data_IF_906826237491
#
_entry.id   IF_906826237491
#
_cell.length_a   1.000
_cell.length_b   1.000
_cell.length_c   1.000
_cell.angle_alpha   90.00
_cell.angle_beta   90.00
_cell.angle_gamma   90.00
#
_symmetry.space_group_name_H-M   'P 1'
#
loop_
_entity.id
_entity.type
_entity.pdbx_description
1 polymer ?
#
# COMPACT_ATOMS: atom_id res chain seq x y z
N UNK A 1 -7.48 50.35 9.08
CA UNK A 1 -7.84 49.85 10.13
C UNK A 1 -9.10 49.56 10.17
N UNK A 2 -9.76 49.10 9.70
CA UNK A 2 -11.20 48.73 9.87
C UNK A 2 -11.76 47.64 9.64
N UNK A 3 -11.82 46.96 11.35
CA UNK A 3 -12.09 45.87 11.67
C UNK A 3 -14.02 45.62 11.30
N UNK A 4 -14.26 45.47 10.17
CA UNK A 4 -15.54 44.60 9.93
C UNK A 4 -16.02 43.49 10.57
N UNK A 5 -16.22 43.86 11.86
CA UNK A 5 -16.76 42.89 12.82
C UNK A 5 -18.66 42.96 12.17
N UNK A 6 -18.86 41.66 11.18
CA UNK A 6 -20.24 41.83 11.08
C UNK A 6 -20.66 41.10 12.04
N UNK A 7 -21.71 41.86 12.73
CA UNK A 7 -22.68 41.42 14.22
C UNK A 7 -22.96 39.89 14.45
N UNK A 8 -22.65 39.36 13.04
CA UNK A 8 -23.59 37.35 12.86
C UNK A 8 -22.25 37.00 13.30
N UNK A 9 -20.67 37.40 12.78
CA UNK A 9 -20.19 36.40 13.52
C UNK A 9 -19.40 36.70 14.61
N UNK A 10 -19.41 37.68 15.32
CA UNK A 10 -19.90 38.33 16.67
C UNK A 10 -20.73 37.11 17.65
N UNK A 11 -22.21 37.08 16.58
CA UNK A 11 -22.87 36.09 17.74
C UNK A 11 -22.38 35.12 17.82
N UNK A 12 -22.05 34.27 16.70
CA UNK A 12 -21.76 33.10 16.30
C UNK A 12 -20.59 32.45 17.34
N UNK A 13 -19.22 33.68 17.40
CA UNK A 13 -18.50 33.37 18.28
C UNK A 13 -18.88 33.09 19.70
N UNK A 14 -19.66 34.01 20.09
CA UNK A 14 -20.71 34.21 21.25
C UNK A 14 -21.20 32.77 21.93
N UNK A 15 -22.06 32.19 20.93
CA UNK A 15 -22.57 30.71 21.37
C UNK A 15 -21.61 29.48 20.65
N UNK A 16 -20.53 29.43 20.24
CA UNK A 16 -19.87 28.73 20.61
C UNK A 16 -18.76 28.85 21.74
N UNK A 17 -18.44 30.10 22.39
CA UNK A 17 -18.18 30.14 23.41
C UNK A 17 -18.66 29.87 24.83
N UNK A 18 -20.07 29.62 24.62
CA UNK A 18 -21.31 29.70 25.78
C UNK A 18 -21.11 28.20 25.57
N UNK A 19 -21.01 27.54 24.20
CA UNK A 19 -21.01 25.93 24.01
C UNK A 19 -19.71 25.09 24.62
N UNK A 20 -18.63 25.98 23.99
CA UNK A 20 -17.43 25.40 25.05
C UNK A 20 -17.27 25.69 26.61
N UNK A 21 -17.94 26.67 27.54
CA UNK A 21 -18.14 26.43 28.86
C UNK A 21 -19.06 25.93 29.34
N UNK A 22 -19.70 25.30 28.81
CA UNK A 22 -20.95 23.82 28.95
C UNK A 22 -20.35 22.55 28.90
N UNK A 23 -19.08 22.32 28.22
CA UNK A 23 -18.27 20.92 27.84
C UNK A 23 -17.14 21.07 28.85
N UNK A 24 -16.82 22.31 28.97
CA UNK A 24 -15.48 22.47 30.48
C UNK A 24 -16.30 22.16 31.59
N UNK A 25 -17.72 22.62 31.97
CA UNK A 25 -18.29 22.15 32.99
C UNK A 25 -18.12 21.18 33.63
N UNK A 26 -19.27 20.73 32.26
CA UNK A 26 -19.33 19.00 31.82
C UNK A 26 -18.09 18.23 32.51
N UNK A 27 -17.01 17.87 31.47
CA UNK A 27 -15.62 17.37 31.63
C UNK A 27 -14.89 17.52 33.10
N UNK A 28 -15.17 18.79 34.12
CA UNK A 28 -14.53 18.79 35.15
C UNK A 28 -15.56 17.92 36.23
N UNK A 29 -16.79 17.75 36.32
CA UNK A 29 -17.15 16.92 36.71
C UNK A 29 -17.62 15.60 36.73
N UNK A 30 -17.14 15.12 35.53
CA UNK A 30 -16.57 13.86 35.19
C UNK A 30 -15.52 13.52 35.71
N UNK A 31 -14.23 14.52 35.49
CA UNK A 31 -13.10 13.55 36.17
C UNK A 31 -12.46 14.09 37.50
N UNK A 32 -13.55 14.83 38.14
CA UNK A 32 -12.91 15.29 39.78
C UNK A 32 -12.59 14.07 40.16
N UNK A 33 -11.89 14.14 41.26
CA UNK A 33 -10.87 14.65 41.07
C UNK A 33 -9.53 15.70 40.16
N UNK A 34 -9.58 14.29 39.58
CA UNK A 34 -8.71 14.38 38.19
C UNK A 34 -9.18 15.53 37.12
N UNK A 35 -8.04 15.70 36.34
CA UNK A 35 -8.04 16.90 35.33
C UNK A 35 -8.30 15.98 33.92
N UNK A 36 -9.26 16.76 33.37
CA UNK A 36 -9.41 16.24 31.82
C UNK A 36 -8.24 16.23 30.75
N UNK A 37 -8.07 15.07 30.22
CA UNK A 37 -7.29 15.09 28.84
C UNK A 37 -6.92 16.39 28.09
N UNK A 38 -5.78 16.33 27.62
CA UNK A 38 -5.83 17.72 27.05
C UNK A 38 -6.46 17.18 25.53
N UNK A 39 -7.13 18.05 24.63
CA UNK A 39 -7.81 17.70 23.64
C UNK A 39 -7.51 19.02 22.35
N UNK A 40 -7.77 19.16 21.20
CA UNK A 40 -7.27 20.04 20.43
C UNK A 40 -9.20 20.87 20.15
N UNK A 41 -8.65 22.04 20.28
CA UNK A 41 -10.19 23.00 20.86
C UNK A 41 -10.56 23.24 19.04
N UNK A 42 -11.25 22.40 18.27
CA UNK A 42 -11.78 22.81 16.82
C UNK A 42 -13.17 22.54 17.17
N UNK A 43 -14.30 22.68 16.17
CA UNK A 43 -15.84 22.53 16.04
C UNK A 43 -16.14 21.14 15.72
N UNK A 44 -15.42 20.12 15.12
CA UNK A 44 -15.56 19.16 15.45
C UNK A 44 -15.42 18.11 16.44
N UNK A 45 -14.76 18.56 17.61
CA UNK A 45 -14.23 18.46 19.01
C UNK A 45 -15.62 18.59 19.94
N UNK A 46 -16.04 20.07 19.52
CA UNK A 46 -17.27 20.77 20.50
C UNK A 46 -18.33 19.69 20.38
N UNK A 47 -18.66 19.57 18.66
CA UNK A 47 -19.82 18.97 18.84
C UNK A 47 -19.77 17.48 19.13
N UNK A 48 -18.43 16.77 18.97
CA UNK A 48 -18.26 15.45 19.38
C UNK A 48 -18.58 15.34 21.38
N UNK A 49 -18.23 16.33 21.67
CA UNK A 49 -18.21 16.68 23.20
C UNK A 49 -19.75 17.00 23.65
N UNK A 50 -20.16 17.66 23.02
CA UNK A 50 -21.71 18.02 23.56
C UNK A 50 -22.20 17.10 23.19
N UNK A 51 -22.35 16.48 21.57
CA UNK A 51 -23.61 14.94 21.65
C UNK A 51 -22.39 13.90 22.89
N UNK A 52 -22.30 13.68 23.02
CA UNK A 52 -20.78 13.19 24.45
C UNK A 52 -22.22 13.58 25.45
N UNK A 53 -21.95 14.60 26.29
CA UNK A 53 -22.86 14.68 27.26
C UNK A 53 -23.90 14.86 26.80
N UNK A 54 -24.80 15.54 26.28
CA UNK A 54 -25.91 15.16 25.77
C UNK A 54 -26.36 13.04 26.18
N UNK A 55 -25.51 12.20 25.48
CA UNK A 55 -25.84 11.10 25.82
C UNK A 55 -25.39 10.77 27.00
N UNK A 56 -24.59 11.15 27.51
CA UNK A 56 -24.23 10.72 29.33
C UNK A 56 -25.13 11.10 30.32
N UNK A 57 -26.08 12.33 30.32
CA UNK A 57 -27.17 13.09 30.56
C UNK A 57 -28.49 12.07 30.36
N UNK A 58 -28.47 11.84 29.32
CA UNK A 58 -29.48 10.56 28.96
C UNK A 58 -29.54 9.00 29.76
N UNK A 59 -27.84 8.29 29.91
CA UNK A 59 -27.64 7.77 29.85
C UNK A 59 -27.84 7.57 31.36
N UNK A 60 -27.94 8.54 32.25
CA UNK A 60 -27.84 9.18 33.90
C UNK A 60 -29.44 9.01 33.98
N UNK A 61 -29.86 9.83 33.21
CA UNK A 61 -31.69 9.90 32.91
C UNK A 61 -32.12 8.12 33.34
N UNK A 62 -31.76 7.05 32.38
CA UNK A 62 -32.02 6.07 32.41
C UNK A 62 -31.70 5.30 33.79
N UNK A 63 -30.69 5.36 33.88
CA UNK A 63 -30.22 4.99 35.53
C UNK A 63 -31.40 4.73 36.58
N UNK A 64 -31.80 6.21 36.72
CA UNK A 64 -32.18 6.92 37.47
C UNK A 64 -33.79 6.65 37.69
N UNK A 65 -34.29 6.50 36.32
CA UNK A 65 -35.32 5.81 36.12
C UNK A 65 -35.53 3.98 36.27
N UNK A 66 -33.99 3.16 35.94
CA UNK A 66 -34.41 1.76 36.32
C UNK A 66 -34.33 2.15 37.90
N UNK A 67 -33.21 2.44 38.62
CA UNK A 67 -33.55 2.69 40.12
C UNK A 67 -34.68 3.05 40.46
N UNK A 68 -35.81 3.59 40.19
CA UNK A 68 -36.86 4.51 41.29
C UNK A 68 -37.71 3.16 40.37
N UNK A 69 -38.02 2.64 39.32
CA UNK A 69 -38.59 1.18 39.23
C UNK A 69 -38.03 0.16 40.11
N UNK A 70 -36.73 -0.20 40.45
CA UNK A 70 -36.70 -1.30 40.96
C UNK A 70 -36.90 -0.82 42.40
N UNK A 71 -36.37 0.06 42.80
CA UNK A 71 -36.98 0.77 44.61
C UNK A 71 -38.39 0.41 44.64
N UNK A 72 -39.33 0.87 43.69
CA UNK A 72 -40.63 0.74 43.44
C UNK A 72 -41.23 -0.72 43.48
N UNK A 73 -40.77 -1.96 42.81
CA UNK A 73 -40.82 -3.20 42.60
C UNK A 73 -40.32 -3.61 44.21
N UNK A 74 -39.39 -3.27 44.22
CA UNK A 74 -38.56 -4.19 45.99
C UNK A 74 -39.70 -3.49 46.85
N UNK A 75 -40.53 -2.26 46.64
CA UNK A 75 -41.19 -1.54 48.26
C UNK A 75 -42.94 -2.48 47.72
N UNK A 76 -42.91 -2.73 46.64
CA UNK A 76 -44.68 -3.22 46.20
C UNK A 76 -43.87 -4.78 46.50
N UNK A 77 -43.34 -5.70 46.19
CA UNK A 77 -42.93 -6.52 46.90
C UNK A 77 -42.97 -7.14 48.28
N UNK A 78 -42.15 -6.04 48.88
CA UNK A 78 -41.91 -5.93 50.47
C UNK A 78 -43.08 -5.68 50.83
N UNK A 79 -44.20 -5.17 50.70
CA UNK A 79 -45.79 -4.93 50.90
C UNK A 79 -46.56 -6.07 50.82
N UNK A 80 -46.26 -6.55 49.43
CA UNK A 80 -46.72 -7.92 49.55
C UNK A 80 -46.37 -9.00 50.39
N UNK A 81 -45.43 -9.05 50.53
CA UNK A 81 -44.85 -9.99 51.53
C UNK A 81 -45.23 -9.94 52.69
N UNK A 82 -45.03 -8.75 53.46
CA UNK A 82 -45.72 -8.01 54.65
C UNK A 82 -47.18 -8.58 55.01
N UNK A 83 -48.16 -8.29 53.89
CA UNK A 83 -49.73 -8.45 53.78
C UNK A 83 -49.75 -9.97 53.85
N UNK A 84 -49.23 -11.19 53.49
CA UNK A 84 -49.04 -12.54 53.55
C UNK A 84 -48.27 -12.52 55.20
N UNK A 85 -47.72 -12.51 55.15
CA UNK A 85 -47.15 -12.22 56.84
C UNK A 85 -47.99 -11.79 58.22
N UNK A 86 -48.49 -10.84 58.19
CA UNK A 86 -49.34 -10.52 58.92
C UNK A 86 -51.27 -11.70 58.56
N UNK A 87 -51.41 -12.34 57.45
CA UNK A 87 -52.53 -13.07 57.67
C UNK A 87 -53.80 -12.10 57.09
N UNK A 88 -53.83 -10.84 56.26
CA UNK A 88 -54.75 -10.04 56.20
C UNK A 88 -54.77 -10.63 54.55
N UNK A 89 -56.22 -11.75 54.87
CA UNK A 89 -56.83 -11.87 53.37
C UNK A 89 -56.47 -12.39 51.92
N UNK A 90 -56.50 -13.68 51.80
CA UNK A 90 -56.28 -14.09 50.48
C UNK A 90 -57.21 -13.69 49.47
N UNK A 91 -58.20 -13.06 49.53
CA UNK A 91 -58.86 -13.04 48.54
C UNK A 91 -58.15 -11.04 47.54
N UNK A 92 -57.00 -11.86 46.63
CA UNK A 92 -56.32 -10.57 45.82
C UNK A 92 -54.91 -10.97 45.68
N UNK A 93 -54.80 -12.21 46.38
CA UNK A 93 -52.82 -12.49 46.24
C UNK A 93 -52.85 -12.91 44.98
N UNK A 94 -54.11 -14.21 44.41
CA UNK A 94 -53.69 -14.52 43.02
C UNK A 94 -53.86 -13.46 42.03
N UNK A 95 -54.73 -12.68 42.02
CA UNK A 95 -54.76 -11.57 40.88
C UNK A 95 -53.49 -10.43 41.19
N UNK A 96 -52.85 -9.95 42.02
CA UNK A 96 -51.61 -9.12 42.29
C UNK A 96 -50.56 -10.51 41.61
N UNK A 97 -50.72 -11.83 41.96
CA UNK A 97 -49.40 -12.65 41.59
C UNK A 97 -49.66 -12.37 40.34
N UNK A 98 -50.61 -12.91 39.05
CA UNK A 98 -50.92 -12.72 38.00
C UNK A 98 -50.40 -11.24 37.18
N UNK A 99 -50.71 -10.58 37.94
CA UNK A 99 -50.36 -8.55 37.50
C UNK A 99 -48.77 -8.71 37.08
N UNK A 100 -48.52 -9.31 38.78
CA UNK A 100 -46.77 -9.26 38.73
C UNK A 100 -45.56 -9.82 37.87
N UNK A 101 -46.54 -11.13 37.81
CA UNK A 101 -46.04 -12.09 36.50
C UNK A 101 -46.15 -11.48 35.26
N UNK A 102 -47.41 -10.82 34.77
CA UNK A 102 -47.30 -10.53 33.72
C UNK A 102 -46.72 -9.11 33.50
N UNK A 103 -46.28 -8.38 34.26
CA UNK A 103 -45.44 -6.79 34.54
C UNK A 103 -43.83 -7.39 34.09
N UNK A 104 -43.41 -8.50 35.15
CA UNK A 104 -42.38 -8.96 34.91
C UNK A 104 -42.03 -9.59 33.26
N UNK A 105 -42.84 -10.22 33.03
CA UNK A 105 -42.47 -11.03 31.65
C UNK A 105 -42.43 -9.70 30.23
N UNK A 106 -43.64 -8.70 30.72
CA UNK A 106 -43.24 -7.65 29.35
C UNK A 106 -42.17 -7.08 29.89
N UNK A 107 -41.57 -6.68 31.12
CA UNK A 107 -40.05 -5.99 31.32
C UNK A 107 -39.00 -7.01 30.77
N UNK A 108 -39.28 -8.17 30.89
CA UNK A 108 -38.41 -9.30 30.29
C UNK A 108 -38.46 -8.82 28.69
N UNK A 109 -39.38 -9.01 27.90
CA UNK A 109 -39.12 -8.62 26.35
C UNK A 109 -38.98 -7.31 26.53
N UNK A 110 -39.36 -6.30 27.19
CA UNK A 110 -38.44 -5.49 26.96
C UNK A 110 -37.05 -4.98 26.64
N UNK A 111 -36.40 -5.36 27.81
CA UNK A 111 -35.20 -5.67 28.12
C UNK A 111 -34.71 -6.53 26.80
N UNK A 112 -35.14 -7.44 26.35
CA UNK A 112 -34.37 -8.31 25.44
C UNK A 112 -34.31 -7.47 24.00
N UNK A 113 -35.46 -6.64 23.84
CA UNK A 113 -35.71 -5.99 23.07
C UNK A 113 -34.65 -4.61 22.82
N UNK A 114 -34.35 -4.02 23.99
CA UNK A 114 -33.23 -3.41 23.93
C UNK A 114 -32.17 -3.98 23.80
N UNK A 115 -31.73 -4.97 24.45
CA UNK A 115 -30.42 -5.73 24.25
C UNK A 115 -30.15 -5.71 22.61
N UNK A 116 -31.05 -6.31 22.01
CA UNK A 116 -30.91 -6.25 20.67
C UNK A 116 -30.78 -5.24 19.56
N UNK A 117 -31.43 -3.97 20.15
CA UNK A 117 -31.05 -2.92 19.37
C UNK A 117 -29.78 -2.16 19.73
N UNK A 118 -29.13 -1.99 21.33
CA UNK A 118 -28.10 -1.77 21.20
C UNK A 118 -26.91 -2.98 21.27
N UNK A 119 -27.36 -3.88 20.54
CA UNK A 119 -25.92 -4.98 19.64
C UNK A 119 -26.17 -4.36 18.16
N UNK A 120 -27.30 -3.91 17.76
CA UNK A 120 -27.11 -3.73 16.35
C UNK A 120 -26.59 -2.23 16.13
N UNK A 121 -26.61 -1.31 17.06
CA UNK A 121 -26.15 -0.22 17.13
C UNK A 121 -24.65 -0.12 17.34
N UNK A 122 -24.38 -0.87 18.31
CA UNK A 122 -22.72 -1.20 18.46
C UNK A 122 -22.33 -1.35 17.59
N UNK A 123 -22.53 -2.79 16.39
CA UNK A 123 -22.22 -3.31 15.17
C UNK A 123 -21.86 -2.29 14.06
N UNK A 124 -22.99 -1.13 13.93
CA UNK A 124 -23.15 -0.16 13.04
C UNK A 124 -22.05 1.06 13.79
N UNK A 125 -21.72 1.15 14.68
CA UNK A 125 -21.25 2.22 15.18
C UNK A 125 -19.69 1.53 15.00
N UNK A 126 -19.02 0.25 15.05
CA UNK A 126 -17.78 -0.44 15.01
C UNK A 126 -17.42 -0.32 12.96
N UNK A 127 -18.79 -0.72 12.55
CA UNK A 127 -18.49 -0.15 11.21
C UNK A 127 -18.45 1.01 10.82
N UNK A 128 -18.99 2.23 11.26
CA UNK A 128 -18.50 3.95 11.01
C UNK A 128 -17.32 3.83 11.20
N UNK A 129 -17.08 3.69 12.52
CA UNK A 129 -15.26 3.57 12.55
C UNK A 129 -14.31 2.88 12.20
N UNK A 130 -14.60 1.67 11.00
CA UNK A 130 -14.13 1.01 10.19
C UNK A 130 -13.94 1.80 8.97
N UNK A 131 -14.76 2.44 8.67
CA UNK A 131 -15.41 3.32 7.46
C UNK A 131 -14.24 4.78 7.82
N UNK A 132 -14.34 5.48 8.81
CA UNK A 132 -13.87 6.58 9.21
C UNK A 132 -12.11 6.31 9.11
N UNK A 133 -11.53 5.34 9.77
CA UNK A 133 -10.56 4.78 10.10
C UNK A 133 -9.89 4.38 8.93
N UNK A 134 -10.60 4.03 8.18
CA UNK A 134 -10.16 4.06 6.08
C UNK A 134 -9.73 4.53 5.28
N UNK A 135 -10.90 6.35 5.66
CA UNK A 135 -10.99 7.71 5.22
C UNK A 135 -9.35 8.21 5.74
N UNK A 136 -9.23 8.13 7.17
CA UNK A 136 -8.00 8.77 7.14
C UNK A 136 -6.94 8.40 6.66
N UNK A 137 -6.73 6.86 5.97
CA UNK A 137 -5.56 6.77 5.12
C UNK A 137 -5.81 7.20 3.86
N UNK A 138 -6.98 7.74 3.52
CA UNK A 138 -6.81 8.57 2.38
C UNK A 138 -5.37 9.92 2.66
N UNK A 139 -4.71 10.38 1.74
CA UNK A 139 -4.27 11.42 1.93
C UNK A 139 -4.86 12.66 1.62
N UNK A 140 -4.33 13.99 2.20
CA UNK A 140 -5.34 15.09 2.51
C UNK A 140 -5.41 15.62 1.04
N UNK A 141 -6.37 16.75 0.66
CA UNK A 141 -6.53 17.52 -0.61
C UNK A 141 -4.91 18.12 -0.91
N UNK A 142 -4.69 18.91 1.02
CA UNK A 142 -3.73 19.51 0.40
C UNK A 142 -2.49 18.76 0.28
N UNK A 143 -1.97 17.25 0.40
CA UNK A 143 -0.90 16.76 0.08
C UNK A 143 -1.29 15.98 -1.14
N UNK A 144 -2.21 15.59 -1.78
CA UNK A 144 -2.59 15.50 -3.28
C UNK A 144 -2.11 16.23 -3.94
N UNK A 145 -2.62 17.71 -3.37
CA UNK A 145 -2.12 19.25 -4.28
C UNK A 145 -1.09 19.35 -4.55
N UNK A 146 -0.22 19.21 -3.71
CA UNK A 146 1.60 18.98 -3.06
C UNK A 146 1.80 18.34 -4.27
N UNK A 147 1.54 16.83 -4.11
CA UNK A 147 2.44 15.88 -5.26
C UNK A 147 2.04 16.10 -6.48
N UNK A 148 0.67 16.98 -6.76
CA UNK A 148 0.01 17.55 -8.61
C UNK A 148 1.37 18.22 -9.08
N UNK A 149 1.55 19.41 -8.10
CA UNK A 149 2.71 20.43 -8.41
C UNK A 149 3.88 19.77 -8.78
N UNK A 150 4.58 18.97 -7.32
CA UNK A 150 5.26 18.90 -7.84
C UNK A 150 5.53 17.51 -9.28
N UNK A 151 4.41 16.64 -9.53
CA UNK A 151 5.01 15.87 -10.60
C UNK A 151 4.48 16.72 -12.40
N UNK A 152 3.87 17.91 -11.40
CA UNK A 152 4.05 19.00 -12.86
C UNK A 152 5.26 19.78 -12.81
N UNK A 153 5.84 20.37 -11.67
CA UNK A 153 7.00 20.76 -12.05
C UNK A 153 8.33 19.05 -12.59
N UNK A 154 8.21 18.37 -12.32
CA UNK A 154 9.17 17.30 -12.60
C UNK A 154 8.96 16.85 -14.36
N UNK A 155 7.59 16.63 -14.51
CA UNK A 155 7.61 16.74 -15.92
C UNK A 155 7.95 17.92 -16.75
N UNK A 156 7.98 19.24 -16.36
CA UNK A 156 8.20 20.39 -16.68
C UNK A 156 10.13 20.08 -16.91
N UNK A 157 10.61 19.76 -16.07
CA UNK A 157 12.18 19.34 -16.27
C UNK A 157 12.08 18.55 -17.50
N UNK A 158 11.70 17.29 -17.49
CA UNK A 158 12.01 15.98 -18.08
C UNK A 158 11.76 16.00 -19.62
N UNK A 159 10.42 17.32 -19.54
CA UNK A 159 10.26 17.44 -21.18
C UNK A 159 11.01 18.73 -21.52
N UNK A 160 11.59 19.64 -20.71
CA UNK A 160 12.84 20.16 -20.99
C UNK A 160 14.14 19.73 -21.56
N UNK A 161 14.23 18.52 -20.99
CA UNK A 161 15.87 17.72 -20.93
C UNK A 161 15.35 16.61 -22.29
N UNK A 162 14.21 16.31 -22.58
CA UNK A 162 14.06 15.75 -23.96
C UNK A 162 14.08 16.91 -25.16
N UNK A 163 13.71 17.74 -25.09
CA UNK A 163 13.90 18.99 -26.13
C UNK A 163 15.47 18.92 -26.07
N UNK A 164 16.41 19.23 -24.78
CA UNK A 164 17.74 18.85 -25.29
C UNK A 164 18.28 18.49 -25.78
N UNK A 165 17.88 17.10 -25.50
CA UNK A 165 18.32 15.47 -26.21
C UNK A 165 18.22 15.78 -27.73
N UNK A 166 17.19 16.08 -28.15
CA UNK A 166 16.59 16.19 -29.69
C UNK A 166 17.33 17.28 -30.30
N UNK A 167 17.41 18.44 -29.68
CA UNK A 167 18.48 19.15 -30.22
C UNK A 167 19.80 18.50 -30.31
N UNK A 168 20.55 18.27 -29.25
CA UNK A 168 21.65 17.70 -28.96
C UNK A 168 22.23 16.51 -30.14
N UNK A 169 20.65 15.61 -30.65
CA UNK A 169 20.64 14.89 -31.39
C UNK A 169 20.75 15.20 -32.92
N UNK A 170 19.84 16.23 -33.46
CA UNK A 170 20.06 17.13 -34.51
C UNK A 170 21.63 17.56 -34.85
N UNK A 171 21.64 17.85 -33.58
CA UNK A 171 23.27 19.20 -34.03
C UNK A 171 24.49 17.43 -34.28
N UNK A 172 24.44 16.52 -33.62
CA UNK A 172 25.29 15.42 -34.01
C UNK A 172 25.06 14.63 -34.97
N UNK A 173 23.40 14.59 -35.75
CA UNK A 173 23.23 14.35 -36.63
C UNK A 173 23.67 14.88 -38.19
N UNK A 174 23.87 16.46 -37.94
CA UNK A 174 24.13 17.28 -38.79
C UNK A 174 25.46 17.38 -38.94
N UNK A 175 26.25 17.09 -37.78
CA UNK A 175 27.89 17.10 -37.80
C UNK A 175 28.38 15.99 -37.49
N UNK A 176 28.13 14.71 -36.98
CA UNK A 176 28.21 13.55 -37.63
C UNK A 176 27.54 13.34 -39.03
N UNK A 177 28.09 13.14 -40.00
CA UNK A 177 28.11 12.18 -41.08
C UNK A 177 27.40 10.54 -40.85
N UNK A 178 25.64 10.50 -40.63
CA UNK A 178 25.46 9.20 -40.50
C UNK A 178 26.14 8.06 -40.98
N UNK A 179 26.95 8.74 -42.37
CA UNK A 179 27.98 7.93 -43.27
C UNK A 179 29.11 7.17 -42.50
N UNK A 180 29.92 8.48 -42.17
CA UNK A 180 31.09 8.19 -41.00
C UNK A 180 31.20 6.22 -40.45
N UNK A 181 30.43 7.20 -39.59
CA UNK A 181 30.39 5.76 -38.56
C UNK A 181 29.96 4.39 -39.38
N UNK A 182 28.81 4.39 -39.98
CA UNK A 182 28.92 3.15 -40.80
C UNK A 182 29.71 3.03 -41.90
N UNK A 183 30.70 3.83 -42.46
CA UNK A 183 31.85 3.90 -43.13
C UNK A 183 33.32 3.35 -42.75
N UNK A 184 33.27 3.83 -41.13
CA UNK A 184 34.21 2.54 -40.58
C UNK A 184 33.89 1.40 -39.82
N UNK A 185 32.80 1.50 -39.70
CA UNK A 185 32.24 0.13 -39.53
C UNK A 185 32.57 -0.88 -40.79
N UNK A 186 31.65 -0.75 -42.23
CA UNK A 186 32.26 -1.40 -42.86
C UNK A 186 33.76 -1.68 -43.28
N UNK A 187 34.48 -0.41 -42.87
CA UNK A 187 36.08 -0.29 -43.46
C UNK A 187 37.03 -1.84 -42.19
N UNK A 188 36.25 -1.79 -41.19
CA UNK A 188 36.75 -2.51 -40.24
C UNK A 188 36.20 -3.66 -40.20
N UNK A 189 35.24 -4.00 -40.62
CA UNK A 189 34.75 -5.59 -41.03
C UNK A 189 35.53 -6.01 -42.40
N UNK A 190 36.08 -4.72 -43.48
CA UNK A 190 36.92 -4.89 -44.68
C UNK A 190 38.22 -5.61 -44.01
N UNK A 191 38.74 -4.98 -42.90
CA UNK A 191 40.25 -5.10 -42.47
C UNK A 191 40.11 -6.71 -41.88
N UNK A 192 38.68 -6.85 -41.33
CA UNK A 192 39.11 -8.32 -40.29
C UNK A 192 38.84 -9.42 -41.30
N UNK A 193 38.09 -9.19 -42.57
CA UNK A 193 38.08 -10.01 -43.52
C UNK A 193 39.52 -10.11 -44.52
N UNK A 194 40.30 -8.75 -44.55
CA UNK A 194 41.85 -9.06 -45.07
C UNK A 194 42.48 -9.81 -44.12
N UNK A 195 42.27 -9.71 -42.92
CA UNK A 195 43.25 -10.12 -41.91
C UNK A 195 43.24 -11.97 -41.63
N UNK A 196 42.11 -12.19 -42.51
CA UNK A 196 41.47 -13.55 -42.07
C UNK A 196 42.13 -14.22 -43.27
N UNK A 197 42.38 -13.05 -44.36
CA UNK A 197 43.10 -14.25 -45.57
C UNK A 197 44.16 -14.09 -45.39
N UNK A 198 44.66 -13.25 -44.72
CA UNK A 198 46.19 -13.20 -44.77
C UNK A 198 47.02 -13.88 -44.01
N UNK A 199 45.92 -14.29 -43.26
CA UNK A 199 46.57 -15.85 -41.93
C UNK A 199 45.93 -16.99 -42.91
N UNK A 200 45.25 -17.14 -43.92
CA UNK A 200 45.30 -18.40 -44.91
C UNK A 200 46.01 -18.49 -45.83
N UNK A 201 46.49 -17.54 -46.44
CA UNK A 201 47.96 -17.29 -47.39
C UNK A 201 49.02 -17.16 -46.44
N UNK A 202 49.31 -16.67 -45.39
CA UNK A 202 50.52 -17.10 -44.34
C UNK A 202 50.71 -18.66 -44.07
N UNK A 203 49.54 -19.59 -43.91
CA UNK A 203 49.30 -21.06 -43.51
C UNK A 203 49.70 -21.62 -44.30
N UNK A 204 49.59 -21.22 -46.07
CA UNK A 204 49.87 -21.81 -47.01
C UNK A 204 51.45 -21.32 -47.60
N UNK A 205 51.90 -20.32 -46.89
CA UNK A 205 53.10 -20.19 -47.54
C UNK A 205 54.37 -20.52 -46.26
N UNK A 206 53.56 -21.03 -45.25
CA UNK A 206 54.14 -21.56 -44.09
C UNK A 206 54.69 -23.24 -44.90
N UNK A 207 53.52 -23.76 -45.60
CA UNK A 207 54.04 -25.08 -45.93
C UNK A 207 54.64 -25.13 -46.98
N UNK A 208 55.50 -23.70 -47.83
CA UNK A 208 56.54 -23.67 -48.57
C UNK A 208 58.04 -22.69 -47.79
N UNK A 209 57.63 -22.93 -46.84
CA UNK A 209 58.95 -22.60 -46.01
C UNK A 209 60.08 -23.60 -45.89
N UNK A 210 59.25 -24.36 -45.46
CA UNK A 210 60.41 -25.49 -45.74
C UNK A 210 61.11 -26.11 -46.76
N UNK A 211 60.75 -24.94 -48.27
CA UNK A 211 61.19 -25.72 -49.29
C UNK A 211 62.63 -24.10 -49.60
N UNK A 212 63.83 -24.71 -50.17
CA UNK A 212 64.59 -23.67 -50.37
C UNK A 212 64.52 -22.89 -51.57
N UNK A 213 64.81 -21.75 -51.27
CA UNK A 213 64.93 -20.53 -52.18
C UNK A 213 65.00 -20.58 -53.78
N UNK A 214 66.01 -21.87 -53.78
CA UNK A 214 66.02 -22.02 -55.54
C UNK A 214 65.06 -22.94 -56.01
N UNK A 215 64.85 -22.65 -57.16
CA UNK A 215 63.35 -23.55 -58.04
C UNK A 215 64.20 -24.70 -57.79
N UNK A 216 65.58 -25.05 -58.46
CA UNK A 216 66.06 -25.94 -58.64
C UNK A 216 66.23 -27.30 -57.45
N UNK A 217 66.79 -26.80 -56.55
CA UNK A 217 66.71 -27.66 -55.06
C UNK A 217 65.63 -27.77 -54.64
N UNK A 218 64.58 -27.03 -54.80
CA UNK A 218 63.12 -27.30 -54.34
C UNK A 218 62.83 -28.30 -55.05
N UNK A 219 63.00 -28.29 -56.34
CA UNK A 219 62.47 -29.52 -57.03
C UNK A 219 62.95 -31.00 -56.97
N UNK A 220 64.65 -30.61 -56.92
CA UNK A 220 64.97 -32.09 -56.24
C UNK A 220 64.44 -32.57 -54.92
N UNK A 221 64.40 -32.15 -53.90
CA UNK A 221 63.76 -32.28 -52.98
C UNK A 221 62.14 -32.83 -52.84
N UNK A 222 61.51 -32.74 -53.82
CA UNK A 222 60.18 -32.97 -54.10
C UNK A 222 60.47 -34.67 -54.53
N UNK A 223 60.89 -34.49 -55.90
CA UNK A 223 61.09 -35.56 -56.52
C UNK A 223 62.06 -36.86 -55.43
N UNK A 224 62.97 -36.41 -54.42
CA UNK A 224 63.61 -37.45 -53.34
C UNK A 224 62.62 -37.69 -52.14
N UNK A 225 61.49 -36.53 -51.93
CA UNK A 225 60.29 -37.41 -51.42
C UNK A 225 59.22 -38.06 -52.21
N UNK A 226 59.00 -37.44 -53.20
CA UNK A 226 58.32 -38.85 -54.55
C UNK A 226 58.92 -40.10 -54.21
N UNK A 227 60.55 -40.34 -54.58
CA UNK A 227 60.97 -41.51 -54.66
C UNK A 227 60.68 -42.34 -53.06
N UNK A 228 60.77 -41.47 -52.06
CA UNK A 228 60.83 -42.19 -50.66
C UNK A 228 59.15 -42.44 -50.51
N UNK A 229 58.32 -41.89 -50.90
CA UNK A 229 57.04 -42.37 -50.87
C UNK A 229 56.79 -43.62 -52.50
N UNK A 230 57.18 -43.82 -53.15
CA UNK A 230 57.80 -44.87 -54.13
C UNK A 230 58.05 -46.28 -53.35
N UNK A 231 58.97 -45.75 -52.56
CA UNK A 231 60.24 -46.74 -51.61
C UNK A 231 58.65 -47.19 -50.97
N UNK A 232 58.55 -46.82 -49.80
CA UNK A 232 57.34 -46.78 -48.74
C UNK A 232 56.32 -47.54 -49.52
N UNK A 233 55.57 -47.39 -50.30
CA UNK A 233 54.74 -47.74 -50.96
C UNK A 233 55.07 -49.24 -51.53
N UNK A 234 56.11 -49.35 -52.35
CA UNK A 234 56.52 -50.94 -52.44
C UNK A 234 56.77 -51.68 -51.35
N UNK A 235 57.24 -51.17 -50.62
CA UNK A 235 57.79 -52.05 -49.00
C UNK A 235 56.15 -52.26 -48.77
N UNK A 236 55.32 -51.73 -48.40
CA UNK A 236 53.99 -51.98 -48.11
C UNK A 236 53.61 -52.87 -48.87
N UNK A 237 53.61 -52.80 -50.79
CA UNK A 237 53.09 -53.69 -51.36
C UNK A 237 53.83 -54.95 -51.10
N UNK A 238 54.87 -55.16 -51.26
CA UNK A 238 55.65 -56.46 -51.28
C UNK A 238 55.25 -56.96 -49.98
N UNK A 239 55.10 -56.00 -48.63
CA UNK A 239 55.20 -56.98 -47.40
C UNK A 239 53.37 -57.26 -47.28
N UNK A 240 52.51 -56.63 -48.33
CA UNK A 240 51.21 -57.14 -48.11
C UNK A 240 50.77 -58.68 -49.36
N UNK A 241 51.89 -58.56 -50.58
CA UNK A 241 51.97 -59.32 -50.99
C UNK A 241 52.69 -60.86 -50.56
N UNK A 242 53.35 -60.81 -49.12
CA UNK A 242 53.86 -61.75 -48.34
C UNK A 242 53.01 -62.16 -47.36
N UNK A 243 52.00 -61.29 -47.46
CA UNK A 243 50.60 -62.18 -46.16
C UNK A 243 49.94 -62.56 -46.79
N UNK A 244 49.61 -63.02 -48.21
CA UNK A 244 48.59 -63.69 -49.35
C UNK A 244 49.30 -64.90 -49.37
N UNK A 245 50.75 -65.57 -49.00
CA UNK A 245 50.59 -66.55 -49.69
C UNK A 245 50.39 -67.70 -47.82
#
# INVERSE_FOLDING_TARGET
>A
METSFSPSKALAAHLQAQDWASVTTWLSKKYHPATPPVFERTEETLQALLTLANLNEKADELRHLTENVQMSTLRSASKAAASVLLGVQPQGLAPACVRLTNEVFELEGRVSRAEATQSALRSEQSNLEAIISGLDAFPSYAELHEKATEWGKSTKVVRAKVGEYDSRLAVLKRDGSEGEVGEVWERMERVKALRKRLEGLEKRLAAFEALPPDPGAAGERIEQAREELRRVTRERDRSFEGLIK
#
